data_IF_724082631400
#
_entry.id   IF_724082631400
#
_cell.length_a   1.000
_cell.length_b   1.000
_cell.length_c   1.000
_cell.angle_alpha   90.00
_cell.angle_beta   90.00
_cell.angle_gamma   90.00
#
_symmetry.space_group_name_H-M   'P 1'
#
loop_
_entity.id
_entity.type
_entity.pdbx_description
1 polymer ?
#
# COMPACT_ATOMS: atom_id res chain seq x y z
N UNK A 1 18.48 6.25 19.14
CA UNK A 1 17.88 7.92 19.30
C UNK A 1 18.31 8.84 18.53
N UNK A 2 17.59 9.95 17.97
CA UNK A 2 18.99 10.63 17.07
C UNK A 2 18.11 11.82 17.67
N UNK A 3 18.09 12.78 18.26
CA UNK A 3 18.18 13.95 19.25
C UNK A 3 19.27 15.34 19.39
N UNK A 4 18.95 16.35 19.56
CA UNK A 4 19.79 17.20 20.27
C UNK A 4 19.90 17.17 21.81
N UNK A 5 21.23 16.81 22.32
CA UNK A 5 21.36 16.67 23.62
C UNK A 5 20.62 17.85 24.49
N UNK A 6 21.34 19.44 24.38
CA UNK A 6 20.81 20.22 24.99
C UNK A 6 19.19 20.44 24.98
N UNK A 7 18.25 19.55 24.53
CA UNK A 7 16.67 19.40 24.41
C UNK A 7 16.13 18.04 25.23
N UNK A 8 17.26 17.67 26.14
CA UNK A 8 17.30 16.38 26.85
C UNK A 8 17.18 17.02 28.05
N UNK A 9 16.18 17.83 28.75
CA UNK A 9 16.33 18.32 30.38
C UNK A 9 15.43 17.45 31.54
N UNK A 10 14.89 16.54 31.30
CA UNK A 10 13.93 15.45 31.77
C UNK A 10 15.13 15.25 32.67
N UNK A 11 14.58 14.88 34.13
CA UNK A 11 15.52 14.53 35.55
C UNK A 11 14.93 13.13 35.06
N UNK A 12 13.90 12.13 34.87
CA UNK A 12 13.51 10.93 34.92
C UNK A 12 13.43 10.48 33.02
N UNK A 13 14.08 9.43 32.69
CA UNK A 13 14.03 8.70 31.50
C UNK A 13 12.56 8.67 31.25
N UNK A 14 12.68 8.64 29.68
CA UNK A 14 10.92 8.30 29.52
C UNK A 14 10.89 6.84 29.23
N UNK A 15 11.81 5.55 29.93
CA UNK A 15 11.80 4.24 29.89
C UNK A 15 12.34 4.30 30.98
N UNK A 16 12.24 3.83 32.03
CA UNK A 16 12.58 3.49 33.17
C UNK A 16 13.03 1.58 33.27
N UNK A 17 13.97 1.44 33.75
CA UNK A 17 14.78 -0.07 33.76
C UNK A 17 15.75 -0.57 33.90
N UNK A 18 16.08 -1.36 33.88
CA UNK A 18 17.78 -2.15 33.65
C UNK A 18 18.36 -1.47 32.96
N UNK A 19 19.78 -1.19 33.03
CA UNK A 19 20.46 -0.41 31.61
C UNK A 19 20.50 1.61 31.95
N UNK A 20 19.65 1.74 32.61
CA UNK A 20 18.80 3.49 32.55
C UNK A 20 20.11 3.60 34.35
N UNK A 21 19.82 3.07 34.76
CA UNK A 21 20.25 3.46 36.35
C UNK A 21 21.96 3.12 36.07
N UNK A 22 22.82 3.97 37.22
CA UNK A 22 24.10 3.85 37.66
C UNK A 22 24.07 2.91 38.91
N UNK A 23 23.06 3.07 39.81
CA UNK A 23 22.80 2.41 40.98
C UNK A 23 21.69 2.72 41.60
N UNK A 24 21.42 1.54 42.25
CA UNK A 24 19.49 0.84 42.74
C UNK A 24 20.09 0.44 44.53
N UNK A 25 19.36 0.92 45.32
CA UNK A 25 19.06 0.36 46.71
C UNK A 25 17.81 0.41 46.87
N UNK A 26 17.47 -0.33 48.17
CA UNK A 26 16.09 -0.75 48.28
C UNK A 26 14.60 0.20 48.69
N UNK A 27 15.20 1.80 48.40
CA UNK A 27 14.31 2.96 48.60
C UNK A 27 15.12 4.11 47.67
N UNK A 28 15.97 3.94 46.74
CA UNK A 28 16.71 5.06 46.26
C UNK A 28 17.35 4.76 44.72
N UNK A 29 17.43 5.37 44.04
CA UNK A 29 18.30 5.04 42.75
C UNK A 29 18.89 6.08 42.21
N UNK A 30 19.89 5.90 41.35
CA UNK A 30 20.97 6.96 40.57
C UNK A 30 20.63 7.02 39.28
N UNK A 31 20.20 7.54 38.37
CA UNK A 31 20.15 7.03 36.74
C UNK A 31 21.57 7.85 36.41
N UNK A 32 21.67 7.20 34.57
CA UNK A 32 22.85 7.65 34.40
C UNK A 32 22.98 8.77 33.91
N UNK A 33 24.37 9.73 33.69
CA UNK A 33 24.01 10.92 33.03
C UNK A 33 23.25 10.96 31.72
N UNK A 34 22.48 12.15 31.14
CA UNK A 34 22.34 12.46 30.06
C UNK A 34 22.78 12.19 28.88
N UNK A 35 21.90 10.77 28.49
CA UNK A 35 22.55 10.41 27.33
C UNK A 35 21.75 9.23 26.24
N UNK A 36 22.28 8.73 24.96
CA UNK A 36 21.08 7.52 24.70
C UNK A 36 20.63 6.45 25.83
N UNK A 37 21.38 5.98 26.04
CA UNK A 37 21.37 5.04 27.12
C UNK A 37 20.77 5.14 28.23
N UNK A 38 20.91 6.37 28.61
CA UNK A 38 19.95 6.70 29.79
C UNK A 38 18.09 6.16 29.40
N UNK A 39 17.59 6.64 27.85
CA UNK A 39 16.19 6.74 27.31
C UNK A 39 16.06 5.06 27.17
N UNK A 40 17.02 4.45 27.02
CA UNK A 40 16.85 2.95 26.16
C UNK A 40 16.96 1.74 27.70
N UNK A 41 16.25 2.16 28.61
CA UNK A 41 15.89 1.04 29.61
C UNK A 41 14.94 -0.71 28.99
N UNK A 42 15.78 -1.35 30.22
CA UNK A 42 15.66 -3.08 29.56
C UNK A 42 16.98 -3.33 28.58
N UNK A 43 16.54 -4.26 28.39
CA UNK A 43 17.43 -5.16 27.55
C UNK A 43 17.10 -4.43 25.95
N UNK A 44 18.64 -3.93 25.51
CA UNK A 44 18.42 -3.01 24.06
C UNK A 44 17.76 -4.34 22.92
N UNK A 45 17.48 -3.10 21.66
CA UNK A 45 17.12 -4.85 20.36
C UNK A 45 18.54 -4.95 19.81
N UNK A 46 19.24 -5.39 20.09
CA UNK A 46 20.60 -6.28 20.01
C UNK A 46 20.16 -6.98 18.45
N UNK A 47 19.25 -7.57 18.34
CA UNK A 47 19.61 -8.02 16.62
C UNK A 47 18.65 -7.04 15.81
N UNK A 48 18.08 -5.86 15.73
CA UNK A 48 17.42 -4.83 15.49
C UNK A 48 18.38 -3.88 15.29
N UNK A 49 19.27 -3.69 16.26
CA UNK A 49 20.42 -2.63 16.20
C UNK A 49 20.99 -3.18 15.03
N UNK A 50 21.33 -4.70 14.96
CA UNK A 50 22.51 -5.05 14.16
C UNK A 50 21.98 -4.80 12.62
N UNK A 51 20.70 -5.15 12.74
CA UNK A 51 19.73 -5.49 11.00
C UNK A 51 19.92 -3.78 11.12
N UNK A 52 19.63 -2.41 11.79
CA UNK A 52 19.35 -1.18 11.30
C UNK A 52 21.36 -0.94 10.82
N UNK A 53 22.13 -1.35 11.41
CA UNK A 53 23.67 -0.86 10.93
C UNK A 53 24.04 -1.49 9.93
N UNK A 54 23.52 -2.75 9.33
CA UNK A 54 23.87 -3.59 8.63
C UNK A 54 22.68 -2.53 7.18
N UNK A 55 21.42 -2.18 7.05
CA UNK A 55 20.70 -1.73 6.59
C UNK A 55 21.18 -0.01 5.55
N UNK A 56 22.28 0.75 6.94
CA UNK A 56 23.06 1.74 6.96
C UNK A 56 24.07 1.72 6.42
N UNK A 57 24.52 0.49 6.54
CA UNK A 57 26.00 0.39 5.54
C UNK A 57 25.60 -0.08 3.85
N UNK A 58 24.34 -0.87 3.66
CA UNK A 58 24.18 -1.13 2.43
C UNK A 58 23.48 0.10 1.63
N UNK A 59 22.90 1.20 2.43
CA UNK A 59 22.64 2.46 1.79
C UNK A 59 23.91 3.40 1.68
N UNK A 60 24.85 2.86 2.76
CA UNK A 60 26.12 3.86 2.11
C UNK A 60 26.83 3.49 0.63
N UNK A 61 26.76 1.98 0.82
CA UNK A 61 27.53 1.33 -0.61
C UNK A 61 26.98 1.49 -1.93
N UNK A 62 25.49 2.00 -1.81
CA UNK A 62 24.63 2.24 -3.41
C UNK A 62 24.64 3.63 -3.25
N UNK A 63 24.88 4.46 -2.48
CA UNK A 63 25.56 5.95 -2.78
C UNK A 63 23.84 6.34 -2.79
N UNK A 64 23.72 7.29 -1.51
CA UNK A 64 22.27 8.68 -1.65
C UNK A 64 22.59 9.17 -2.61
N UNK A 65 23.11 9.76 -3.38
CA UNK A 65 22.50 10.25 -4.68
C UNK A 65 22.38 9.64 -5.53
N UNK A 66 23.07 7.82 -5.67
CA UNK A 66 22.39 7.03 -6.66
C UNK A 66 21.17 6.68 -6.11
N UNK A 67 20.28 6.18 -5.34
CA UNK A 67 19.43 6.01 -4.74
C UNK A 67 18.56 7.59 -5.27
N UNK A 68 18.94 8.65 -4.95
CA UNK A 68 17.99 9.79 -5.33
C UNK A 68 17.80 10.06 -7.08
N UNK A 69 18.76 9.75 -7.48
CA UNK A 69 18.74 10.14 -8.94
C UNK A 69 18.19 8.95 -9.35
N UNK A 70 17.81 7.66 -9.36
CA UNK A 70 17.21 6.55 -9.91
C UNK A 70 15.76 6.97 -9.27
N UNK A 71 15.47 7.39 -8.36
CA UNK A 71 14.15 7.56 -8.12
C UNK A 71 13.76 9.17 -8.60
N UNK A 72 14.30 9.51 -9.02
CA UNK A 72 13.65 10.75 -10.26
C UNK A 72 13.14 10.26 -11.10
N UNK A 73 14.13 9.30 -11.72
CA UNK A 73 14.19 8.48 -13.45
C UNK A 73 12.94 8.07 -13.21
N UNK A 74 12.35 7.24 -12.07
CA UNK A 74 11.02 6.79 -11.67
C UNK A 74 9.82 7.55 -11.98
N UNK A 75 10.34 8.91 -11.12
CA UNK A 75 9.29 10.42 -10.74
C UNK A 75 8.62 10.58 -12.60
N UNK A 76 9.58 11.04 -13.47
CA UNK A 76 9.77 10.94 -14.78
C UNK A 76 9.30 10.11 -15.44
N UNK A 77 9.20 8.42 -15.31
CA UNK A 77 8.87 7.63 -16.21
C UNK A 77 7.18 7.87 -15.69
N UNK A 78 6.80 8.18 -14.80
CA UNK A 78 5.27 7.69 -14.30
C UNK A 78 4.98 9.40 -14.84
N UNK A 79 5.36 10.74 -14.75
CA UNK A 79 4.83 11.46 -15.06
C UNK A 79 4.85 11.64 -16.98
N UNK A 80 5.65 11.15 -17.40
CA UNK A 80 5.94 11.27 -19.13
C UNK A 80 4.60 10.25 -19.39
N UNK A 81 4.31 9.43 -18.69
CA UNK A 81 2.98 8.15 -19.41
C UNK A 81 1.45 8.84 -18.71
N UNK A 82 1.44 9.29 -17.10
CA UNK A 82 0.25 9.86 -16.96
C UNK A 82 0.21 10.99 -17.00
N UNK A 83 0.93 11.80 -17.84
CA UNK A 83 0.62 13.32 -18.77
C UNK A 83 -0.34 12.79 -19.81
N UNK A 84 -0.44 11.79 -20.43
CA UNK A 84 -1.10 11.22 -21.20
C UNK A 84 -2.65 10.63 -21.10
N UNK A 85 -2.76 10.08 -19.63
CA UNK A 85 -3.72 9.34 -19.68
C UNK A 85 -4.87 10.45 -17.96
N UNK A 86 -5.62 10.50 -19.41
CA UNK A 86 -6.49 11.65 -18.25
C UNK A 86 -7.95 11.26 -16.80
N UNK A 87 -7.70 9.49 -17.40
CA UNK A 87 -7.98 8.70 -16.13
C UNK A 87 -8.06 8.64 -14.51
N UNK A 88 -6.67 9.09 -15.19
CA UNK A 88 -5.59 9.02 -13.50
C UNK A 88 -5.39 10.19 -13.16
N UNK A 89 -5.95 10.43 -11.85
CA UNK A 89 -5.77 11.58 -11.37
C UNK A 89 -4.53 11.48 -10.34
N UNK A 90 -3.63 11.99 -10.36
CA UNK A 90 -2.34 11.94 -9.72
C UNK A 90 -2.74 12.98 -8.39
N UNK A 91 -2.18 12.63 -7.37
CA UNK A 91 -2.88 13.55 -5.81
C UNK A 91 -1.57 13.88 -5.71
N UNK A 92 -1.52 15.74 -4.89
CA UNK A 92 -0.54 16.14 -4.46
C UNK A 92 0.03 17.31 -5.31
N UNK A 93 0.81 18.28 -5.05
CA UNK A 93 1.38 19.28 -5.47
C UNK A 93 1.55 18.87 -6.85
N UNK A 94 2.06 19.50 -7.88
CA UNK A 94 1.82 19.12 -9.54
C UNK A 94 3.55 19.56 -10.07
N UNK A 95 4.27 20.42 -9.24
CA UNK A 95 5.16 20.55 -9.74
C UNK A 95 6.34 20.08 -8.42
N UNK A 96 6.06 19.96 -7.19
CA UNK A 96 7.09 19.48 -6.16
C UNK A 96 7.49 18.51 -6.43
N UNK A 97 9.20 18.51 -6.04
CA UNK A 97 10.22 17.45 -6.08
C UNK A 97 9.39 16.57 -5.19
N UNK A 98 10.15 14.80 -5.36
CA UNK A 98 8.86 14.34 -5.14
C UNK A 98 10.00 12.72 -4.95
N UNK A 99 9.48 11.95 -4.07
CA UNK A 99 9.81 10.77 -4.45
C UNK A 99 8.84 9.97 -5.12
N UNK A 100 9.76 8.90 -5.63
CA UNK A 100 8.53 7.93 -6.25
C UNK A 100 7.83 6.68 -5.48
N UNK A 101 7.14 7.44 -4.83
CA UNK A 101 6.24 7.18 -3.66
C UNK A 101 4.94 8.10 -4.12
N UNK A 102 3.75 7.22 -5.36
CA UNK A 102 2.28 8.19 -5.82
C UNK A 102 1.18 7.77 -4.93
N UNK A 103 1.09 8.65 -5.47
CA UNK A 103 -0.73 8.55 -4.79
C UNK A 103 -1.88 9.13 -5.94
N UNK A 104 -2.60 8.33 -5.90
CA UNK A 104 -3.68 8.51 -7.22
C UNK A 104 -5.07 8.17 -6.92
N UNK A 105 -5.84 8.58 -7.94
CA UNK A 105 -7.26 8.43 -7.89
C UNK A 105 -7.88 8.24 -9.13
N UNK A 106 -9.10 6.93 -9.46
CA UNK A 106 -9.29 6.77 -11.01
C UNK A 106 -10.00 7.12 -11.43
N UNK A 107 -10.45 8.47 -12.26
CA UNK A 107 -11.69 9.43 -12.31
C UNK A 107 -12.43 7.93 -13.64
N UNK A 108 -14.12 8.12 -13.17
CA UNK A 108 -14.65 7.75 -14.65
C UNK A 108 -15.96 9.09 -14.97
N UNK A 109 -16.56 8.51 -15.78
CA UNK A 109 -17.82 9.27 -15.90
C UNK A 109 -19.06 9.63 -15.41
N UNK A 110 -18.31 8.12 -14.18
CA UNK A 110 -19.64 8.60 -13.33
C UNK A 110 -19.40 8.77 -11.69
N UNK A 111 -17.72 9.29 -11.83
CA UNK A 111 -17.45 9.88 -10.22
C UNK A 111 -15.80 8.76 -10.41
N UNK A 112 -15.67 8.31 -9.08
CA UNK A 112 -14.00 7.67 -8.88
C UNK A 112 -14.10 6.26 -8.95
N UNK A 113 -13.27 5.40 -9.31
CA UNK A 113 -13.26 4.08 -8.45
C UNK A 113 -13.13 3.89 -7.25
N UNK A 114 -13.64 3.18 -6.68
CA UNK A 114 -13.26 2.94 -5.12
C UNK A 114 -11.92 2.31 -4.68
N UNK A 115 -10.99 3.13 -4.12
CA UNK A 115 -9.91 2.66 -3.69
C UNK A 115 -9.35 1.66 -3.29
N UNK A 116 -10.39 0.69 -2.56
CA UNK A 116 -10.18 -0.38 -2.08
C UNK A 116 -10.62 -1.20 -3.23
N UNK A 117 -11.52 -1.58 -3.91
CA UNK A 117 -11.35 -1.66 -5.79
C UNK A 117 -10.55 -1.90 -6.26
N UNK A 118 -9.98 -0.84 -6.60
CA UNK A 118 -9.04 -0.54 -7.45
C UNK A 118 -7.47 -1.36 -6.60
N UNK A 119 -7.49 -1.93 -5.71
CA UNK A 119 -6.33 -2.43 -4.54
C UNK A 119 -6.47 -2.96 -5.09
N UNK A 120 -7.81 -4.24 -5.04
CA UNK A 120 -8.23 -5.69 -4.94
C UNK A 120 -8.01 -6.37 -6.63
N UNK A 121 -7.94 -4.98 -7.78
CA UNK A 121 -7.91 -5.49 -9.32
C UNK A 121 -6.61 -5.60 -9.24
N UNK A 122 -5.56 -4.89 -8.95
CA UNK A 122 -4.13 -4.73 -8.98
C UNK A 122 -3.56 -5.85 -8.16
N UNK A 123 -4.05 -6.49 -7.24
CA UNK A 123 -3.82 -7.57 -6.56
C UNK A 123 -4.32 -8.80 -7.20
N UNK A 124 -5.27 -8.85 -7.39
CA UNK A 124 -6.08 -10.37 -7.94
C UNK A 124 -5.32 -10.67 -9.41
N UNK A 125 -5.28 -9.20 -10.28
CA UNK A 125 -5.29 -9.56 -11.37
C UNK A 125 -3.32 -9.84 -11.54
N UNK A 126 -2.95 -9.13 -11.24
CA UNK A 126 -1.37 -9.22 -11.62
C UNK A 126 -0.84 -9.42 -10.39
N UNK A 127 -1.18 -9.72 -9.39
CA UNK A 127 -0.34 -9.92 -7.91
C UNK A 127 0.57 -8.77 -7.61
N UNK A 128 -0.05 -7.52 -7.66
CA UNK A 128 0.76 -5.93 -7.72
C UNK A 128 0.33 -5.47 -6.45
N UNK A 129 0.74 -5.66 -5.11
CA UNK A 129 0.39 -5.13 -3.62
C UNK A 129 0.22 -3.40 -3.96
N UNK A 130 -0.80 -2.80 -3.22
CA UNK A 130 -0.86 -1.48 -3.19
C UNK A 130 -1.52 -1.48 -1.92
N UNK A 131 -1.63 -0.13 -1.33
CA UNK A 131 -2.49 0.26 -0.38
C UNK A 131 -3.45 1.44 -0.54
N UNK A 132 -4.76 1.11 -0.02
CA UNK A 132 -5.55 2.39 -0.45
C UNK A 132 -6.15 2.69 1.10
N UNK A 133 -6.68 3.81 0.90
CA UNK A 133 -6.88 4.49 2.14
C UNK A 133 -6.52 5.93 2.31
N UNK A 134 -6.63 6.19 3.53
CA UNK A 134 -6.56 7.61 3.60
C UNK A 134 -4.75 7.72 4.28
N UNK A 135 -3.82 6.88 3.87
CA UNK A 135 -2.60 7.13 4.42
C UNK A 135 -2.08 7.18 6.13
N UNK A 136 -2.74 7.00 6.77
CA UNK A 136 -2.53 7.32 8.43
C UNK A 136 -2.32 9.29 8.42
N UNK A 137 -3.52 9.16 7.04
CA UNK A 137 -2.71 11.41 7.25
C UNK A 137 -4.48 12.09 7.04
N UNK A 138 -4.87 11.44 7.87
CA UNK A 138 -6.90 11.86 7.76
C UNK A 138 -6.78 13.24 7.65
N UNK A 139 -6.31 14.18 8.54
CA UNK A 139 -6.53 15.60 8.47
C UNK A 139 -5.88 16.27 6.87
N UNK A 140 -4.99 15.80 6.53
CA UNK A 140 -4.01 15.47 5.37
C UNK A 140 -5.16 15.38 3.89
N UNK A 141 -5.86 14.13 4.45
CA UNK A 141 -6.86 14.08 3.54
C UNK A 141 -8.06 14.67 3.45
N UNK A 142 -8.22 15.08 4.25
CA UNK A 142 -9.66 16.08 4.23
C UNK A 142 -8.95 17.44 3.59
N UNK A 143 -7.94 18.01 3.56
CA UNK A 143 -8.04 18.90 2.65
C UNK A 143 -7.81 18.67 1.36
N UNK A 144 -6.87 17.50 0.80
CA UNK A 144 -6.38 17.06 -0.41
C UNK A 144 -7.70 16.62 -1.18
N UNK A 145 -8.75 15.96 -0.35
CA UNK A 145 -9.97 15.88 -0.51
C UNK A 145 -11.33 16.27 -1.06
N UNK A 146 -10.76 17.88 -0.24
CA UNK A 146 -11.97 18.94 -0.01
C UNK A 146 -12.84 18.27 0.78
N UNK A 147 -13.11 17.94 1.67
CA UNK A 147 -14.12 17.24 2.76
C UNK A 147 -14.40 18.22 4.36
N UNK A 148 -15.10 19.52 4.10
CA UNK A 148 -15.16 19.96 5.40
C UNK A 148 -15.89 19.70 6.39
N UNK A 149 -16.13 20.04 7.47
CA UNK A 149 -16.17 19.71 8.63
C UNK A 149 -17.61 19.13 8.59
N UNK A 150 -18.51 19.43 8.22
CA UNK A 150 -19.75 19.01 8.01
C UNK A 150 -19.84 17.31 7.12
N UNK A 151 -19.03 17.58 5.92
CA UNK A 151 -19.00 16.06 5.13
C UNK A 151 -18.54 15.18 6.28
N UNK A 152 -17.39 15.44 6.89
CA UNK A 152 -16.58 14.82 7.97
C UNK A 152 -17.40 14.08 9.00
N UNK A 153 -18.56 14.79 9.46
CA UNK A 153 -19.35 14.99 10.65
C UNK A 153 -19.95 13.47 10.20
N UNK A 154 -20.66 13.88 8.86
CA UNK A 154 -21.67 12.95 7.99
C UNK A 154 -21.06 11.54 7.76
N UNK A 155 -19.59 11.61 7.12
CA UNK A 155 -18.98 10.27 7.09
C UNK A 155 -18.87 9.58 8.11
N UNK A 156 -18.41 10.18 9.31
CA UNK A 156 -18.37 9.91 10.85
C UNK A 156 -19.50 8.80 10.98
N UNK A 157 -20.94 9.38 10.73
CA UNK A 157 -22.18 8.83 10.88
C UNK A 157 -22.57 7.37 10.20
N UNK A 158 -21.60 7.57 9.26
CA UNK A 158 -22.18 6.80 7.89
C UNK A 158 -21.22 5.39 8.62
N UNK A 159 -20.32 6.09 8.69
CA UNK A 159 -19.21 4.61 9.47
C UNK A 159 -20.17 4.13 10.39
N UNK A 160 -20.36 4.83 11.30
CA UNK A 160 -20.98 4.59 12.88
C UNK A 160 -22.04 3.23 12.48
N UNK A 161 -22.83 3.96 11.64
CA UNK A 161 -23.56 2.62 11.18
C UNK A 161 -23.23 1.79 10.16
N UNK A 162 -22.29 1.74 10.26
CA UNK A 162 -21.52 0.27 8.97
C UNK A 162 -21.64 0.61 7.94
N UNK A 163 -21.88 1.84 6.95
CA UNK A 163 -21.79 1.76 5.60
C UNK A 163 -20.17 2.27 5.46
N UNK A 164 -18.43 1.26 5.61
CA UNK A 164 -18.14 1.68 5.31
C UNK A 164 -17.24 2.33 4.07
N UNK A 165 -18.04 2.33 2.94
CA UNK A 165 -17.41 2.43 1.56
C UNK A 165 -17.70 4.41 1.43
N UNK A 166 -18.09 4.94 2.23
CA UNK A 166 -18.27 6.52 2.42
C UNK A 166 -16.72 6.57 2.73
N UNK A 167 -15.63 5.69 3.40
CA UNK A 167 -14.25 6.14 4.09
C UNK A 167 -13.88 7.12 2.52
N UNK A 168 -12.96 8.23 2.87
CA UNK A 168 -12.24 9.00 1.64
C UNK A 168 -10.72 8.07 1.54
N UNK A 169 -10.27 7.77 0.72
CA UNK A 169 -9.01 7.23 0.34
C UNK A 169 -8.68 7.17 -1.56
N UNK A 170 -7.31 6.83 -1.81
CA UNK A 170 -6.88 7.07 -2.33
C UNK A 170 -5.74 5.62 -2.55
N UNK A 171 -5.11 5.31 -3.89
CA UNK A 171 -4.43 4.23 -3.96
C UNK A 171 -3.01 4.55 -3.95
N UNK A 172 -2.19 3.87 -3.13
CA UNK A 172 -0.59 4.51 -2.95
C UNK A 172 0.08 3.31 -3.38
N UNK A 173 0.91 3.73 -4.41
CA UNK A 173 2.13 2.64 -5.06
C UNK A 173 3.43 3.35 -5.06
N UNK A 174 4.50 2.70 -4.93
CA UNK A 174 6.09 2.69 -4.74
C UNK A 174 6.59 2.14 -6.17
N UNK A 175 7.61 3.06 -6.55
CA UNK A 175 8.56 1.79 -7.38
C UNK A 175 9.75 2.27 -6.44
N UNK A 176 10.28 1.23 -5.60
CA UNK A 176 11.46 1.50 -5.06
C UNK A 176 12.53 1.52 -6.47
N UNK A 177 14.10 2.30 -5.43
CA UNK A 177 14.68 2.41 -6.46
C UNK A 177 15.88 1.14 -7.17
N UNK A 178 15.63 -0.26 -6.59
CA UNK A 178 16.08 -1.27 -7.01
C UNK A 178 15.14 -1.93 -7.98
N UNK A 179 13.83 -1.50 -8.77
CA UNK A 179 13.54 -2.03 -9.09
C UNK A 179 13.90 -1.58 -10.80
N UNK A 180 14.24 -2.62 -12.22
CA UNK A 180 14.29 -2.49 -13.26
C UNK A 180 13.29 -1.37 -13.95
N UNK A 181 13.34 -1.34 -15.11
CA UNK A 181 12.38 -0.41 -15.79
C UNK A 181 11.40 -1.11 -16.33
N UNK A 182 11.51 -2.41 -16.81
CA UNK A 182 10.55 -3.71 -16.87
C UNK A 182 9.33 -4.08 -15.84
N UNK A 183 9.84 -4.04 -15.07
CA UNK A 183 9.47 -4.08 -13.95
C UNK A 183 7.88 -3.02 -13.16
N UNK A 184 9.14 -1.82 -13.13
CA UNK A 184 8.85 -0.45 -13.26
C UNK A 184 7.01 -0.08 -13.99
N UNK A 185 7.52 -0.16 -15.55
CA UNK A 185 6.41 -0.43 -16.88
C UNK A 185 5.24 -1.12 -16.70
N UNK A 186 5.92 -2.71 -16.27
CA UNK A 186 4.61 -3.49 -16.16
C UNK A 186 3.78 -3.44 -14.91
N UNK A 187 4.13 -2.22 -13.75
CA UNK A 187 3.36 -1.68 -12.68
C UNK A 187 2.42 -0.68 -13.28
N UNK A 188 3.22 0.16 -14.07
CA UNK A 188 2.09 1.51 -14.84
C UNK A 188 1.64 0.50 -16.07
N UNK A 189 1.33 -0.68 -16.31
CA UNK A 189 1.16 -1.18 -17.37
C UNK A 189 -0.37 -1.20 -16.95
N UNK A 190 -0.56 -2.39 -15.11
CA UNK A 190 -1.41 -2.84 -14.63
C UNK A 190 -2.25 -1.65 -14.21
N UNK A 191 -1.72 -0.55 -13.63
CA UNK A 191 -2.18 0.77 -13.43
C UNK A 191 -3.53 1.25 -14.54
N UNK A 192 -2.51 1.19 -15.82
CA UNK A 192 -3.54 2.13 -17.12
C UNK A 192 -5.17 0.62 -17.30
N UNK A 193 -4.56 -0.26 -17.11
CA UNK A 193 -5.29 -1.56 -17.26
C UNK A 193 -6.61 -1.16 -16.70
N UNK A 194 -6.32 -1.21 -15.00
CA UNK A 194 -7.52 -1.01 -14.20
C UNK A 194 -8.13 0.71 -14.25
N UNK A 195 -7.00 1.65 -14.88
CA UNK A 195 -8.22 3.01 -15.40
C UNK A 195 -8.84 2.47 -16.40
N UNK A 196 -8.46 1.66 -17.54
CA UNK A 196 -9.39 1.82 -18.64
C UNK A 196 -10.51 0.76 -18.38
N UNK A 197 -10.37 -0.40 -17.56
CA UNK A 197 -11.07 -1.77 -17.70
C UNK A 197 -11.97 -1.64 -16.38
N UNK A 198 -11.59 -0.74 -14.81
CA UNK A 198 -12.14 -1.45 -14.08
C UNK A 198 -13.60 -0.57 -14.01
N UNK A 199 -14.04 -0.13 -14.68
CA UNK A 199 -15.39 0.25 -14.91
C UNK A 199 -16.28 -1.38 -15.56
N UNK A 200 -15.39 -2.06 -16.37
CA UNK A 200 -16.15 -2.66 -16.91
C UNK A 200 -16.35 -4.00 -16.27
N UNK A 201 -15.30 -4.52 -15.16
CA UNK A 201 -14.85 -5.12 -14.36
C UNK A 201 -16.05 -5.23 -13.19
N UNK A 202 -16.01 -3.66 -12.98
CA UNK A 202 -16.82 -3.47 -11.11
C UNK A 202 -18.01 -3.95 -10.89
N UNK A 203 -19.44 -4.55 -11.93
CA UNK A 203 -20.04 -5.25 -11.43
C UNK A 203 -19.94 -6.10 -11.62
N UNK A 204 -18.85 -7.23 -11.45
CA UNK A 204 -18.30 -8.49 -11.00
C UNK A 204 -17.74 -8.96 -10.03
N UNK A 205 -17.46 -7.78 -9.05
CA UNK A 205 -16.87 -7.50 -7.48
C UNK A 205 -18.22 -7.54 -6.57
N UNK A 206 -17.96 -8.35 -5.60
CA UNK A 206 -19.32 -7.89 -4.50
C UNK A 206 -18.15 -6.86 -3.30
N UNK A 207 -19.11 -5.94 -2.72
CA UNK A 207 -18.11 -5.43 -1.79
C UNK A 207 -18.36 -6.35 -0.06
N UNK A 208 -17.84 -6.23 0.47
CA UNK A 208 -17.85 -7.18 1.79
C UNK A 208 -17.63 -5.94 3.11
N UNK A 209 -19.00 -5.48 3.52
CA UNK A 209 -18.80 -4.53 4.61
C UNK A 209 -18.33 -4.82 6.20
N UNK A 210 -18.00 -5.92 5.55
CA UNK A 210 -17.58 -6.72 7.46
C UNK A 210 -15.98 -6.74 7.54
N UNK A 211 -15.68 -7.52 6.12
CA UNK A 211 -14.36 -7.45 6.18
C UNK A 211 -13.60 -5.61 5.41
N UNK A 212 -14.14 -4.94 5.14
CA UNK A 212 -13.92 -3.81 4.12
C UNK A 212 -12.99 -4.00 2.85
N UNK A 213 -13.60 -5.45 1.95
CA UNK A 213 -12.50 -6.16 0.92
C UNK A 213 -13.76 -5.83 0.05
N UNK A 214 -13.16 -5.70 -1.07
CA UNK A 214 -14.06 -6.22 -2.32
C UNK A 214 -13.32 -7.90 -3.03
N UNK A 215 -14.08 -8.29 -3.85
CA UNK A 215 -14.16 -9.92 -4.12
C UNK A 215 -14.34 -10.00 -4.90
N UNK A 216 -13.64 -10.90 -6.20
CA UNK A 216 -14.58 -11.47 -7.62
C UNK A 216 -15.14 -12.12 -7.24
N UNK A 217 -16.48 -11.99 -7.62
CA UNK A 217 -17.82 -13.23 -7.43
C UNK A 217 -18.19 -13.83 -6.11
N UNK A 218 -17.96 -12.72 -5.49
CA UNK A 218 -17.93 -12.76 -3.73
C UNK A 218 -17.07 -14.22 -3.17
N UNK A 219 -16.53 -14.59 -3.79
CA UNK A 219 -15.33 -15.73 -3.87
C UNK A 219 -14.41 -14.74 -3.14
N UNK A 220 -14.13 -15.42 -1.26
CA UNK A 220 -12.61 -15.06 -0.43
C UNK A 220 -11.96 -15.71 -0.66
N UNK A 221 -10.58 -15.62 -1.15
CA UNK A 221 -9.41 -16.23 -1.13
C UNK A 221 -8.73 -16.49 0.25
N UNK A 222 -8.47 -17.54 0.63
CA UNK A 222 -7.43 -17.46 2.23
C UNK A 222 -6.14 -17.65 1.70
N UNK A 223 -5.26 -16.33 1.84
CA UNK A 223 -4.01 -16.41 2.08
C UNK A 223 -2.97 -17.68 2.32
N UNK A 224 -2.48 -18.13 1.46
CA UNK A 224 -1.63 -19.79 1.84
C UNK A 224 -0.70 -18.88 3.02
N UNK A 225 -0.26 -20.17 3.83
CA UNK A 225 0.38 -19.80 4.89
C UNK A 225 1.79 -19.76 3.97
N UNK A 226 2.83 -18.88 4.62
CA UNK A 226 4.22 -18.79 4.54
C UNK A 226 4.88 -20.43 4.47
N UNK A 227 4.50 -21.28 5.25
CA UNK A 227 4.90 -22.60 5.30
C UNK A 227 4.41 -23.40 4.22
N UNK A 228 3.52 -23.13 3.92
CA UNK A 228 3.36 -23.70 2.70
C UNK A 228 3.84 -23.37 0.99
N UNK A 229 4.41 -22.01 0.91
CA UNK A 229 5.22 -21.70 0.02
C UNK A 229 6.69 -21.66 -0.06
N UNK A 230 7.64 -21.45 1.26
CA UNK A 230 8.92 -21.68 1.24
C UNK A 230 9.40 -22.73 2.07
N UNK A 231 8.62 -24.02 2.81
CA UNK A 231 9.41 -24.83 2.95
C UNK A 231 8.72 -26.12 2.21
N UNK A 232 8.17 -26.40 1.05
CA UNK A 232 8.24 -27.40 0.12
C UNK A 232 9.03 -27.66 -0.44
N UNK A 233 10.17 -26.39 -0.63
CA UNK A 233 11.52 -26.78 -1.35
C UNK A 233 12.16 -27.70 -1.20
N UNK A 234 12.24 -27.99 1.05
CA UNK A 234 12.96 -28.50 1.45
C UNK A 234 12.77 -29.83 0.95
N UNK A 235 11.65 -29.79 0.83
CA UNK A 235 11.13 -32.03 1.14
C UNK A 235 11.18 -32.37 -0.50
N UNK A 236 11.34 -31.42 -1.53
CA UNK A 236 11.45 -31.81 -2.99
C UNK A 236 13.23 -31.88 -3.06
N UNK A 237 14.03 -31.31 -2.16
CA UNK A 237 15.29 -31.23 -2.81
C UNK A 237 16.38 -32.43 -2.63
N UNK A 238 15.59 -33.38 -1.60
CA UNK A 238 16.40 -34.81 -1.83
C UNK A 238 15.95 -35.80 -2.96
N UNK A 239 15.30 -35.07 -3.83
CA UNK A 239 15.33 -36.45 -5.07
C UNK A 239 15.05 -35.79 -6.61
N UNK A 240 16.01 -34.75 -6.94
CA UNK A 240 15.78 -33.82 -8.15
C UNK A 240 17.43 -33.41 -8.35
N UNK A 241 18.54 -33.33 -7.34
CA UNK A 241 19.38 -32.91 -7.73
C UNK A 241 20.23 -33.19 -8.89
N UNK A 242 19.64 -34.11 -10.04
CA UNK A 242 20.50 -33.99 -11.41
C UNK A 242 19.55 -33.89 -12.77
N UNK A 243 19.08 -32.36 -12.72
CA UNK A 243 18.10 -32.53 -14.23
C UNK A 243 17.19 -30.82 -14.54
N UNK A 244 17.51 -29.64 -13.35
CA UNK A 244 17.03 -28.44 -13.54
C UNK A 244 18.70 -27.26 -13.83
N UNK A 245 19.43 -27.57 -14.19
CA UNK A 245 19.96 -26.22 -14.79
C UNK A 245 19.64 -25.96 -16.06
N UNK A 246 18.98 -24.79 -15.92
CA UNK A 246 18.87 -24.23 -17.60
C UNK A 246 17.26 -24.33 -17.80
N UNK A 247 16.68 -24.03 -17.15
CA UNK A 247 15.96 -22.92 -17.59
C UNK A 247 14.90 -22.24 -16.43
N UNK A 248 15.29 -21.19 -15.94
CA UNK A 248 14.61 -19.96 -15.64
C UNK A 248 13.88 -19.16 -16.33
N UNK A 249 12.49 -19.82 -16.73
CA UNK A 249 11.56 -19.05 -17.30
C UNK A 249 11.29 -18.47 -16.72
N UNK A 250 11.90 -17.03 -17.11
CA UNK A 250 11.27 -15.53 -17.38
C UNK A 250 9.76 -15.56 -17.28
N UNK A 251 9.12 -15.22 -15.66
CA UNK A 251 8.02 -15.59 -15.57
C UNK A 251 7.09 -13.88 -17.07
N UNK A 252 6.59 -14.67 -18.38
CA UNK A 252 6.29 -13.46 -19.12
C UNK A 252 5.35 -12.73 -18.40
N UNK A 253 5.70 -11.46 -18.11
CA UNK A 253 4.38 -10.63 -16.75
C UNK A 253 3.76 -10.48 -18.00
N UNK A 254 3.72 -10.18 -19.55
CA UNK A 254 2.37 -9.98 -20.40
C UNK A 254 1.29 -11.08 -20.28
N UNK A 255 2.06 -12.00 -20.05
CA UNK A 255 1.17 -13.21 -20.02
C UNK A 255 -0.56 -12.68 -18.67
N UNK A 256 0.31 -12.16 -17.60
CA UNK A 256 -0.69 -11.82 -16.97
C UNK A 256 -1.74 -10.06 -17.25
N UNK A 257 -1.66 -9.63 -18.48
CA UNK A 257 -2.09 -8.47 -19.09
C UNK A 257 -2.93 -8.94 -19.79
N UNK A 258 -2.85 -10.36 -20.74
CA UNK A 258 -3.86 -11.24 -21.88
C UNK A 258 -4.63 -11.77 -21.16
N UNK A 259 -4.27 -12.33 -20.07
CA UNK A 259 -5.16 -13.19 -18.93
C UNK A 259 -6.28 -11.99 -18.38
N UNK A 260 -5.70 -10.77 -18.17
CA UNK A 260 -6.85 -9.36 -17.37
C UNK A 260 -7.59 -9.32 -18.60
N UNK A 261 -7.23 -9.22 -19.86
CA UNK A 261 -7.63 -8.79 -21.12
C UNK A 261 -8.95 -10.07 -21.58
N UNK A 262 -8.77 -11.33 -21.30
CA UNK A 262 -9.71 -12.38 -21.30
C UNK A 262 -10.50 -12.24 -20.49
N UNK A 263 -10.20 -12.25 -19.00
CA UNK A 263 -11.33 -11.80 -18.22
C UNK A 263 -11.95 -10.42 -18.72
N UNK A 264 -11.51 -9.33 -19.18
CA UNK A 264 -12.76 -8.19 -19.78
C UNK A 264 -13.69 -8.70 -20.53
N UNK A 265 -13.54 -9.75 -21.37
CA UNK A 265 -14.40 -10.30 -22.76
C UNK A 265 -15.05 -11.38 -22.33
N UNK A 266 -14.91 -11.83 -21.18
CA UNK A 266 -15.89 -12.88 -20.35
C UNK A 266 -16.70 -11.68 -19.34
N UNK A 267 -16.09 -10.68 -19.10
CA UNK A 267 -17.32 -10.18 -18.00
C UNK A 267 -17.75 -9.21 -19.16
N UNK A 268 -17.69 -8.95 -20.48
CA UNK A 268 -18.68 -8.40 -21.81
C UNK A 268 -19.34 -9.16 -22.12
N UNK A 269 -18.98 -10.44 -22.56
CA UNK A 269 -20.41 -11.60 -22.93
C UNK A 269 -21.14 -12.25 -21.69
N UNK A 270 -20.78 -11.68 -20.32
CA UNK A 270 -21.79 -12.16 -19.53
C UNK A 270 -21.34 -12.99 -19.00
N UNK A 271 -20.27 -14.12 -18.87
CA UNK A 271 -20.16 -15.04 -18.58
C UNK A 271 -19.96 -15.42 -17.05
N UNK A 272 -19.94 -13.76 -16.26
CA UNK A 272 -20.12 -13.73 -15.10
C UNK A 272 -21.08 -13.08 -14.21
N UNK A 273 -21.78 -13.86 -13.06
CA UNK A 273 -23.13 -12.94 -12.51
C UNK A 273 -23.05 -11.50 -11.79
N UNK A 274 -23.45 -10.93 -11.87
CA UNK A 274 -23.61 -8.83 -11.44
C UNK A 274 -23.34 -9.73 -9.92
N UNK A 275 -22.68 -9.01 -9.22
CA UNK A 275 -22.59 -8.74 -7.84
C UNK A 275 -23.23 -7.67 -7.28
N UNK A 276 -23.97 -7.83 -6.02
CA UNK A 276 -24.86 -6.94 -5.06
C UNK A 276 -23.47 -5.99 -4.84
N UNK A 277 -23.82 -4.42 -4.75
CA UNK A 277 -22.48 -3.35 -3.67
C UNK A 277 -23.80 -2.70 -3.12
N UNK A 278 -24.23 -3.21 -2.08
CA UNK A 278 -25.11 -2.42 -1.31
C UNK A 278 -24.57 -1.72 -0.46
N UNK A 279 -25.31 -0.21 -0.45
CA UNK A 279 -25.11 1.14 -0.17
C UNK A 279 -26.30 1.70 0.53
N UNK A 280 -26.26 2.31 1.57
CA UNK A 280 -27.22 2.85 2.21
C UNK A 280 -27.61 4.00 1.59
N UNK A 281 -28.84 3.94 1.06
CA UNK A 281 -29.45 5.63 0.22
C UNK A 281 -29.35 6.49 1.35
N UNK A 282 -29.58 6.65 2.07
CA UNK A 282 -29.64 7.88 3.39
C UNK A 282 -28.37 8.43 3.16
N UNK A 283 -26.71 8.18 3.09
CA UNK A 283 -25.61 8.30 2.82
C UNK A 283 -25.15 8.91 1.16
N UNK A 284 -26.33 9.55 0.41
CA UNK A 284 -26.00 9.15 -1.14
C UNK A 284 -25.00 10.43 -1.29
N UNK A 285 -25.23 11.34 -0.26
CA UNK A 285 -24.66 12.45 -0.61
C UNK A 285 -23.20 12.85 -0.41
N UNK A 286 -23.02 11.73 0.01
CA UNK A 286 -21.17 11.35 0.37
C UNK A 286 -20.38 10.63 -0.47
N UNK A 287 -21.82 10.11 -1.35
CA UNK A 287 -20.84 9.13 -2.36
C UNK A 287 -20.26 9.58 -3.36
N UNK A 288 -18.81 9.49 -3.05
CA UNK A 288 -17.67 9.80 -4.37
C UNK A 288 -17.06 8.83 -5.24
N UNK A 289 -17.78 7.43 -5.39
CA UNK A 289 -17.22 6.50 -5.98
C UNK A 289 -18.41 5.60 -6.56
N UNK A 290 -18.22 5.23 -7.73
CA UNK A 290 -19.22 4.34 -8.54
C UNK A 290 -19.39 3.13 -8.27
N UNK A 291 -20.50 2.37 -8.10
CA UNK A 291 -21.05 1.34 -7.74
C UNK A 291 -21.41 0.85 -9.59
N UNK A 292 -21.97 -0.59 -9.44
CA UNK A 292 -22.38 -1.28 -10.19
C UNK A 292 -23.79 -0.78 -10.65
N UNK A 293 -24.29 -0.22 -10.05
CA UNK A 293 -26.11 -0.03 -10.03
C UNK A 293 -26.37 1.86 -10.76
N UNK A 294 -25.04 2.03 -10.95
CA UNK A 294 -24.62 3.63 -11.51
C UNK A 294 -24.41 3.56 -13.11
N UNK A 295 -24.27 1.68 -13.56
CA UNK A 295 -23.45 1.29 -14.73
C UNK A 295 -24.77 1.06 -15.79
N UNK A 296 -26.03 1.34 -14.61
CA UNK A 296 -27.46 0.74 -15.47
C UNK A 296 -28.51 2.00 -15.80
#
# INVERSE_FOLDING_TARGET
MVVKRAIIENQKPSLVGGGTVSFVTPNDHTFLPIGERREEGGTPGIVESIRAGLVFQLKQTVGAKTIEMREHELVEMIDKRWCKNPLIERLGHQEANRLSITAFRIKTDHGYLHHGFVTALLNDLFGVQVRGGCSCADPYGHQLLNINEQESKRIQEAIKQGEKLVKPGWVRFNLNYFLDDAEANFILDCIDFVAEYGLTILPYYAYDQGADLWHFQGKTTLPRALSDLLWQSLKQSENTLNNQAENKKESDKSLYLKEALDIVQQCKSGQFSIQKQPFNASFSDLKRFVLAQDLL
#
